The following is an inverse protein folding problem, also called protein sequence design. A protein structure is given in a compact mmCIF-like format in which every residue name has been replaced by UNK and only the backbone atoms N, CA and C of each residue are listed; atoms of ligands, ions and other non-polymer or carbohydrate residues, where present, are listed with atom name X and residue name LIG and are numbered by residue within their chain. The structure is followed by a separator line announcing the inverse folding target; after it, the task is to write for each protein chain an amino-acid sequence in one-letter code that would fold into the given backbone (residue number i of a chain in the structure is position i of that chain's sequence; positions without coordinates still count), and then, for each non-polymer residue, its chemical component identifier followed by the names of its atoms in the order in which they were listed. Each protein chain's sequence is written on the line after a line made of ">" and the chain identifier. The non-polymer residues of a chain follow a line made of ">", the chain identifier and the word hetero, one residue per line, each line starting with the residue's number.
data_IF_118532642567
#
_entry.id   IF_118532642567
#
_cell.length_a   1.000
_cell.length_b   1.000
_cell.length_c   1.000
_cell.angle_alpha   90.00
_cell.angle_beta   90.00
_cell.angle_gamma   90.00
#
_symmetry.space_group_name_H-M   'P 1'
#
loop_
_entity.id
_entity.type
_entity.pdbx_description
1 polymer ?
#
# COMPACT_ATOMS: atom_id res chain seq x y z
N UNK A 1 -21.15 -11.43 -2.00
CA UNK A 1 -20.04 -11.56 -2.56
C UNK A 1 -19.62 -11.02 -3.69
N UNK A 2 -18.07 -10.40 -3.11
CA UNK A 2 -17.27 -9.14 -3.20
C UNK A 2 -17.11 -9.33 -4.58
N UNK A 3 -17.32 -7.70 -5.11
CA UNK A 3 -17.06 -7.14 -6.37
C UNK A 3 -15.77 -7.41 -6.78
N UNK A 4 -15.44 -8.30 -7.74
CA UNK A 4 -13.99 -8.57 -8.10
C UNK A 4 -13.76 -7.29 -8.69
N UNK A 5 -12.23 -7.25 -7.54
CA UNK A 5 -11.44 -6.25 -8.69
C UNK A 5 -11.32 -5.72 -9.81
N UNK A 6 -11.05 -4.87 -10.32
CA UNK A 6 -10.65 -5.03 -12.17
C UNK A 6 -8.96 -4.78 -11.81
N UNK A 7 -9.02 -5.73 -12.40
CA UNK A 7 -7.57 -5.53 -13.29
C UNK A 7 -6.70 -4.58 -13.26
N UNK A 8 -5.71 -4.41 -12.50
CA UNK A 8 -5.16 -3.18 -12.50
C UNK A 8 -3.44 -3.37 -12.53
N UNK A 9 -2.87 -2.01 -13.40
CA UNK A 9 -1.25 -2.66 -13.65
C UNK A 9 -0.56 -2.17 -12.29
N UNK A 10 0.37 -3.22 -11.91
CA UNK A 10 1.08 -2.81 -10.79
C UNK A 10 2.58 -3.70 -11.52
N UNK A 11 3.23 -2.17 -11.31
CA UNK A 11 4.84 -2.30 -11.88
C UNK A 11 6.17 -2.32 -10.22
N UNK A 12 5.99 -1.90 -9.82
CA UNK A 12 6.47 -1.75 -8.52
C UNK A 12 6.80 -2.88 -7.46
N UNK A 13 7.71 -3.52 -7.00
CA UNK A 13 8.20 -4.57 -5.96
C UNK A 13 8.65 -4.01 -4.83
N UNK A 14 8.02 -4.27 -3.62
CA UNK A 14 8.61 -4.08 -2.34
C UNK A 14 10.02 -4.22 -2.44
N UNK A 15 11.10 -3.92 -1.57
CA UNK A 15 12.25 -4.11 -1.41
C UNK A 15 12.20 -5.36 -0.75
N UNK A 16 11.32 -5.47 0.22
CA UNK A 16 10.77 -6.55 1.19
C UNK A 16 9.48 -7.47 1.63
N UNK A 17 9.46 -8.38 1.75
CA UNK A 17 8.23 -8.98 2.40
C UNK A 17 7.61 -8.39 3.55
N UNK A 18 8.11 -7.86 4.27
CA UNK A 18 7.83 -7.33 5.74
C UNK A 18 8.73 -6.09 6.12
N UNK A 19 7.94 -4.81 6.65
CA UNK A 19 8.67 -4.02 7.70
C UNK A 19 8.58 -3.84 8.97
N UNK A 20 9.30 -4.15 9.77
CA UNK A 20 8.91 -4.47 11.39
C UNK A 20 9.95 -3.01 12.23
N UNK A 21 9.16 -2.95 13.41
CA UNK A 21 10.00 -2.04 14.48
C UNK A 21 11.14 -2.91 14.90
N UNK A 22 12.55 -2.00 15.05
CA UNK A 22 13.57 -2.82 15.60
C UNK A 22 13.44 -3.88 17.28
N UNK A 23 13.96 -4.58 17.65
CA UNK A 23 14.00 -5.35 19.06
C UNK A 23 12.86 -5.91 19.48
N UNK A 24 11.73 -6.04 18.18
CA UNK A 24 10.65 -7.26 18.72
C UNK A 24 10.47 -7.84 17.47
N UNK A 25 10.23 -9.38 18.44
CA UNK A 25 9.83 -10.54 17.71
C UNK A 25 8.73 -10.76 16.27
N UNK A 26 8.64 -11.15 15.40
CA UNK A 26 7.47 -11.16 14.44
C UNK A 26 6.62 -11.57 15.31
N UNK A 27 6.63 -12.44 16.11
CA UNK A 27 5.20 -13.37 16.93
C UNK A 27 4.56 -12.56 17.17
N UNK A 28 5.34 -11.18 18.61
CA UNK A 28 4.58 -10.41 19.30
C UNK A 28 4.21 -9.34 18.61
N UNK A 29 3.90 -9.33 17.52
CA UNK A 29 3.56 -7.71 16.61
C UNK A 29 2.25 -7.89 15.96
N UNK A 30 1.24 -7.41 16.04
CA UNK A 30 0.00 -7.26 14.96
C UNK A 30 1.03 -6.78 13.69
N UNK A 31 -0.14 -7.25 13.03
CA UNK A 31 0.70 -6.96 11.39
C UNK A 31 -0.72 -6.98 10.55
N UNK A 32 -0.26 -5.68 9.76
CA UNK A 32 -0.85 -5.01 8.64
C UNK A 32 -0.54 -5.30 7.66
N UNK A 33 -1.68 -5.97 6.87
CA UNK A 33 -1.15 -5.93 5.37
C UNK A 33 -1.51 -4.64 4.11
N UNK A 34 -0.64 -4.78 3.97
CA UNK A 34 -0.49 -3.83 2.50
C UNK A 34 -0.48 -4.44 1.24
N UNK A 35 -2.07 -4.18 0.87
CA UNK A 35 -2.28 -4.59 -0.73
C UNK A 35 -0.99 -4.15 -2.00
N UNK A 36 -1.14 -5.05 -2.70
CA UNK A 36 -0.21 -4.85 -3.55
C UNK A 36 -0.71 -3.63 -4.96
N UNK A 37 -2.02 -3.21 -4.67
CA UNK A 37 -2.64 -1.77 -5.11
C UNK A 37 -2.73 -0.63 -4.57
N UNK A 38 -2.72 -0.83 -3.00
CA UNK A 38 -2.16 0.21 -2.12
C UNK A 38 -0.56 0.62 -2.49
N UNK A 39 0.42 -0.56 -2.25
CA UNK A 39 1.53 -0.05 -2.03
C UNK A 39 2.00 0.91 -3.40
N UNK A 40 1.56 0.18 -4.75
CA UNK A 40 1.35 1.04 -5.99
C UNK A 40 0.66 2.29 -6.16
N UNK A 41 -0.05 2.73 -5.57
CA UNK A 41 -0.42 3.81 -5.02
C UNK A 41 0.30 5.10 -4.30
N UNK A 42 0.90 4.21 -3.12
CA UNK A 42 1.75 4.92 -2.65
C UNK A 42 3.38 5.36 -3.14
N UNK A 43 3.79 4.52 -4.17
CA UNK A 43 4.93 4.24 -4.76
C UNK A 43 4.64 5.45 -5.89
N UNK A 44 3.51 5.51 -6.69
CA UNK A 44 3.52 6.22 -8.05
C UNK A 44 3.15 8.08 -7.14
N UNK A 45 2.12 7.97 -6.23
CA UNK A 45 1.91 9.33 -5.67
C UNK A 45 2.62 9.62 -4.26
N UNK A 46 3.44 9.10 -3.36
CA UNK A 46 3.73 9.78 -2.14
C UNK A 46 5.27 9.56 -2.70
N UNK A 47 5.96 8.80 -3.41
CA UNK A 47 7.71 8.22 -3.31
C UNK A 47 7.77 8.84 -4.54
N UNK A 48 7.06 9.28 -5.70
CA UNK A 48 7.61 9.70 -7.23
C UNK A 48 7.03 10.63 -7.70
N UNK A 49 6.06 11.47 -6.35
CA UNK A 49 5.46 12.94 -7.01
C UNK A 49 4.48 12.45 -8.32
N UNK A 50 4.13 11.79 -8.66
CA UNK A 50 2.86 11.73 -9.88
C UNK A 50 1.96 12.14 -9.12
N UNK A 51 1.15 13.26 -10.25
CA UNK A 51 0.09 13.89 -10.42
C UNK A 51 -1.37 12.66 -10.19
N UNK A 52 -2.22 12.29 -9.50
CA UNK A 52 -3.63 11.37 -8.77
C UNK A 52 -3.92 11.38 -10.15
N UNK A 53 -4.32 12.19 -11.17
CA UNK A 53 -4.84 11.76 -12.27
C UNK A 53 -3.76 10.84 -13.16
N UNK A 54 -2.71 11.25 -13.53
CA UNK A 54 -1.26 10.15 -14.15
C UNK A 54 -1.00 9.03 -13.40
N UNK A 55 -1.29 9.04 -12.36
CA UNK A 55 -0.92 7.77 -11.44
C UNK A 55 -2.32 6.94 -11.64
N UNK A 56 -3.36 7.72 -11.93
CA UNK A 56 -4.92 6.54 -12.04
C UNK A 56 -4.72 6.04 -13.35
N UNK A 57 -4.51 6.53 -14.35
CA UNK A 57 -4.39 6.42 -15.64
C UNK A 57 -3.34 5.03 -15.58
N UNK A 58 -2.00 5.35 -15.15
CA UNK A 58 -0.94 4.24 -14.89
C UNK A 58 -1.19 3.10 -14.63
N UNK A 59 -1.93 3.11 -13.64
CA UNK A 59 -2.52 1.86 -12.69
C UNK A 59 -4.31 1.50 -13.67
N UNK A 60 -4.44 1.92 -14.67
CA UNK A 60 -5.78 1.73 -14.79
C UNK A 60 -7.24 1.76 -14.78
N UNK A 61 -7.00 2.69 -13.59
CA UNK A 61 -8.29 2.77 -12.46
C UNK A 61 -8.55 4.29 -12.38
N UNK A 62 -10.03 4.25 -11.64
CA UNK A 62 -10.61 6.10 -11.40
C UNK A 62 -9.62 6.61 -10.68
N UNK A 63 -9.58 7.98 -11.00
CA UNK A 63 -8.96 8.85 -10.09
C UNK A 63 -10.10 8.74 -8.28
N UNK A 64 -11.06 8.19 -8.31
CA UNK A 64 -11.52 7.63 -7.34
C UNK A 64 -11.38 6.42 -6.62
N UNK A 65 -10.29 5.80 -7.16
CA UNK A 65 -10.35 4.48 -6.61
C UNK A 65 -8.83 4.96 -6.44
N UNK A 66 -7.67 5.41 -7.27
CA UNK A 66 -6.70 5.83 -7.25
C UNK A 66 -6.64 6.74 -5.22
N UNK A 67 -7.40 7.29 -5.20
CA UNK A 67 -7.42 8.77 -4.41
C UNK A 67 -7.83 7.55 -3.06
N UNK A 68 -8.69 6.70 -2.87
CA UNK A 68 -9.12 5.93 -2.08
C UNK A 68 -7.86 4.92 -1.54
N UNK A 69 -7.08 4.41 -2.63
CA UNK A 69 -6.13 3.18 -2.36
C UNK A 69 -5.12 4.00 -1.85
N UNK A 70 -4.74 5.36 -1.86
CA UNK A 70 -3.69 6.42 -1.01
C UNK A 70 -3.99 6.69 0.07
N UNK A 71 -5.16 6.80 0.00
CA UNK A 71 -5.38 7.18 1.48
C UNK A 71 -5.53 5.86 2.58
N UNK A 72 -5.86 4.41 1.88
CA UNK A 72 -5.46 3.61 2.45
C UNK A 72 -4.25 3.12 3.38
N UNK A 73 -3.34 3.06 1.84
CA UNK A 73 -2.28 3.13 2.35
C UNK A 73 -1.45 3.57 3.12
N UNK A 74 -1.77 5.07 3.40
CA UNK A 74 -1.02 5.96 4.28
C UNK A 74 -1.45 5.92 5.12
N UNK A 75 -3.09 5.63 5.40
CA UNK A 75 -3.49 4.94 7.32
C UNK A 75 -2.84 3.81 7.68
N UNK A 76 -2.69 2.69 6.85
CA UNK A 76 -1.66 1.68 7.01
C UNK A 76 -0.46 1.96 7.90
N UNK A 77 0.47 2.29 6.90
CA UNK A 77 1.76 2.77 7.22
C UNK A 77 1.51 3.81 8.07
N UNK A 78 1.01 4.66 8.68
CA UNK A 78 1.09 5.63 9.63
C UNK A 78 0.69 4.89 11.30
N UNK A 79 -0.44 3.90 10.71
CA UNK A 79 -1.12 2.97 12.06
C UNK A 79 0.30 1.96 12.15
N UNK A 80 0.91 1.29 11.56
CA UNK A 80 2.03 0.86 11.74
C UNK A 80 3.39 1.80 12.68
N UNK A 81 3.79 3.26 12.32
CA UNK A 81 4.85 3.70 12.18
C UNK A 81 4.44 4.44 13.77
N UNK A 82 3.12 4.39 14.20
CA UNK A 82 2.61 5.33 15.20
C UNK A 82 2.21 4.18 16.80
N UNK A 83 1.44 3.06 15.84
CA UNK A 83 1.31 1.72 17.18
C UNK A 83 2.69 0.58 17.46
N UNK A 84 3.74 0.73 16.24
CA UNK A 84 4.54 -0.08 16.30
C UNK A 84 4.31 -1.45 15.76
N UNK A 85 3.31 -1.52 14.67
CA UNK A 85 3.07 -2.86 14.08
C UNK A 85 3.52 -3.15 12.99
N UNK A 86 3.70 -4.52 12.67
CA UNK A 86 4.47 -4.87 11.43
C UNK A 86 4.05 -4.69 10.49
N UNK A 87 4.44 -4.07 9.09
CA UNK A 87 3.91 -3.51 7.67
C UNK A 87 4.17 -5.29 7.13
N UNK A 88 3.09 -5.62 6.57
CA UNK A 88 3.04 -7.02 5.28
C UNK A 88 2.70 -6.55 4.31
N UNK A 89 4.02 -7.10 2.86
CA UNK A 89 3.81 -6.68 2.17
C UNK A 89 2.34 -8.40 1.02
N UNK A 90 1.54 -7.36 0.80
CA UNK A 90 0.56 -8.81 0.47
C UNK A 90 1.29 -9.52 -0.94
N UNK A 91 1.18 -10.79 -1.42
CA UNK A 91 1.52 -11.02 -2.52
C UNK A 91 0.23 -11.52 -3.54
#
# INVERSE_FOLDING_TARGET
>A
MGRNKIPRVICGKPADSCFKPNGIPMSQLEHIDLAADEFEALRLVDLQGMHQQDAAVAMGVSRQTLANLVKAARLKVADCLVNGKALMMCH
#
